data_IF_638894788832
#
_entry.id   IF_638894788832
#
_cell.length_a   1.000
_cell.length_b   1.000
_cell.length_c   1.000
_cell.angle_alpha   90.00
_cell.angle_beta   90.00
_cell.angle_gamma   90.00
#
_symmetry.space_group_name_H-M   'P 1'
#
loop_
_entity.id
_entity.type
_entity.pdbx_description
1 polymer ?
#
# COMPACT_ATOMS: atom_id res chain seq x y z
N UNK A 1 -3.63 14.18 -3.01
CA UNK A 1 -3.25 12.52 -2.00
C UNK A 1 -4.06 12.90 -0.70
N UNK A 2 -5.12 12.47 -0.95
CA UNK A 2 -6.22 13.31 -0.16
C UNK A 2 -5.93 12.64 2.03
N UNK A 3 -5.84 14.05 2.67
CA UNK A 3 -5.57 13.86 3.85
C UNK A 3 -6.93 13.59 5.19
N UNK A 4 -7.65 12.87 4.32
CA UNK A 4 -8.87 12.43 4.77
C UNK A 4 -9.34 11.24 4.41
N UNK A 5 -8.41 10.18 3.81
CA UNK A 5 -8.83 8.93 3.74
C UNK A 5 -8.30 8.17 4.45
N UNK A 6 -9.35 7.41 5.56
CA UNK A 6 -8.82 6.70 7.00
C UNK A 6 -8.00 5.25 6.63
N UNK A 7 -7.43 5.07 7.32
CA UNK A 7 -6.52 3.75 7.15
C UNK A 7 -7.54 2.29 6.92
N UNK A 8 -8.42 2.50 6.96
CA UNK A 8 -9.45 1.61 6.44
C UNK A 8 -9.80 1.81 4.86
N UNK A 9 -10.30 2.65 4.57
CA UNK A 9 -10.39 3.33 3.48
C UNK A 9 -9.50 2.83 2.17
N UNK A 10 -7.98 2.91 2.80
CA UNK A 10 -7.04 2.95 2.03
C UNK A 10 -6.80 0.97 1.83
N UNK A 11 -6.84 0.43 3.32
CA UNK A 11 -6.83 -0.94 2.77
C UNK A 11 -7.82 -1.79 1.78
N UNK A 12 -8.84 -0.99 2.30
CA UNK A 12 -10.16 -1.18 1.23
C UNK A 12 -9.31 -1.03 -0.03
N UNK A 13 -9.38 0.10 -0.68
CA UNK A 13 -8.46 0.01 -1.93
C UNK A 13 -7.25 -0.57 -2.27
N UNK A 14 -6.41 -1.07 -1.13
CA UNK A 14 -4.87 -1.80 -1.79
C UNK A 14 -6.13 -3.40 -1.82
N UNK A 15 -6.56 -3.87 -1.03
CA UNK A 15 -7.40 -5.11 -1.39
C UNK A 15 -7.93 -5.51 -2.91
N UNK A 16 -8.66 -4.62 -3.18
CA UNK A 16 -9.49 -4.17 -4.47
C UNK A 16 -8.38 -4.69 -5.77
N UNK A 17 -7.38 -3.28 -5.23
CA UNK A 17 -6.52 -3.54 -6.04
C UNK A 17 -5.48 -4.98 -6.00
N UNK A 18 -5.08 -5.36 -5.34
CA UNK A 18 -4.87 -7.18 -4.43
C UNK A 18 -5.30 -8.41 -5.74
N UNK A 19 -6.46 -7.96 -5.67
CA UNK A 19 -7.78 -8.72 -6.24
C UNK A 19 -8.16 -8.58 -7.39
N UNK A 20 -7.96 -7.11 -8.06
CA UNK A 20 -7.71 -7.24 -9.23
C UNK A 20 -6.76 -7.67 -10.08
N UNK A 21 -5.24 -7.51 -9.62
CA UNK A 21 -4.05 -8.12 -9.93
C UNK A 21 -4.18 -9.70 -9.76
N UNK A 22 -4.94 -10.04 -9.15
CA UNK A 22 -4.87 -11.60 -8.97
C UNK A 22 -5.94 -12.10 -10.20
N UNK A 23 -7.13 -11.20 -10.25
CA UNK A 23 -7.76 -11.64 -11.49
C UNK A 23 -7.48 -11.56 -13.31
N UNK A 24 -6.47 -10.81 -13.00
CA UNK A 24 -5.27 -10.80 -14.47
C UNK A 24 -4.08 -12.03 -14.11
N UNK A 25 -4.21 -12.85 -13.61
CA UNK A 25 -3.29 -13.92 -13.41
C UNK A 25 -1.47 -13.05 -12.72
N UNK A 26 -1.61 -11.64 -12.03
CA UNK A 26 -0.48 -11.18 -11.84
C UNK A 26 -0.39 -11.66 -10.72
N UNK A 27 0.64 -12.18 -10.56
CA UNK A 27 1.19 -12.84 -9.33
C UNK A 27 2.05 -11.26 -8.48
N UNK A 28 1.49 -10.69 -7.28
CA UNK A 28 2.09 -9.65 -6.51
C UNK A 28 2.74 -9.77 -5.38
N UNK A 29 3.94 -10.21 -5.39
CA UNK A 29 4.95 -10.76 -4.15
C UNK A 29 4.50 -10.09 -2.68
N UNK A 30 4.70 -10.91 -1.70
CA UNK A 30 4.88 -9.87 -0.53
C UNK A 30 5.43 -8.53 -0.27
N UNK A 31 6.72 -8.60 -1.39
CA UNK A 31 7.27 -7.47 -1.38
C UNK A 31 6.34 -6.25 -2.36
N UNK A 32 5.81 -6.62 -3.26
CA UNK A 32 5.42 -5.48 -4.05
C UNK A 32 3.84 -4.81 -3.33
N UNK A 33 3.70 -6.29 -2.64
CA UNK A 33 1.88 -5.76 -1.56
C UNK A 33 2.57 -4.55 -0.78
N UNK A 34 3.68 -5.05 0.15
CA UNK A 34 4.14 -3.82 0.92
C UNK A 34 4.74 -2.47 0.12
N UNK A 35 4.64 -2.73 -0.99
CA UNK A 35 5.50 -1.19 -1.83
C UNK A 35 4.08 -0.63 -2.25
N UNK A 36 3.01 -1.21 -2.73
CA UNK A 36 1.68 -0.63 -2.86
C UNK A 36 0.85 0.25 -2.09
N UNK A 37 1.02 -0.86 -0.96
CA UNK A 37 0.11 -0.52 0.82
C UNK A 37 0.88 0.91 0.98
N UNK A 38 2.18 0.63 0.96
CA UNK A 38 3.24 2.29 1.13
C UNK A 38 2.61 3.58 0.52
N UNK A 39 2.18 3.39 -0.50
CA UNK A 39 2.01 4.67 -1.61
C UNK A 39 1.10 5.35 -0.92
N UNK A 40 -0.52 4.85 -0.89
CA UNK A 40 -1.29 5.78 -0.41
C UNK A 40 -1.79 6.37 1.12
N UNK A 41 -1.06 5.56 1.96
CA UNK A 41 -0.46 6.20 3.22
C UNK A 41 -0.29 7.74 3.37
N UNK A 42 -1.15 8.49 4.33
CA UNK A 42 -0.36 9.73 4.80
C UNK A 42 0.79 9.95 4.89
N UNK A 43 1.18 11.49 4.90
CA UNK A 43 2.98 11.81 4.65
C UNK A 43 3.12 12.16 6.28
N UNK A 44 2.07 12.07 7.13
CA UNK A 44 2.89 11.40 8.63
C UNK A 44 3.28 10.25 8.56
N UNK A 45 3.23 9.20 7.76
CA UNK A 45 3.70 8.14 8.11
C UNK A 45 4.99 7.66 7.08
N UNK A 46 5.34 9.32 6.58
CA UNK A 46 6.73 8.97 5.70
C UNK A 46 7.76 8.64 6.29
N UNK A 47 8.01 8.50 7.63
CA UNK A 47 9.31 8.16 8.67
C UNK A 47 9.01 6.31 8.42
N UNK A 48 7.69 5.90 8.63
CA UNK A 48 7.37 4.94 8.82
C UNK A 48 7.51 3.79 7.35
N UNK A 49 7.24 4.88 6.31
CA UNK A 49 7.58 4.48 4.67
C UNK A 49 9.10 4.12 4.44
N UNK A 50 9.58 5.11 4.70
CA UNK A 50 11.19 5.28 5.06
C UNK A 50 11.78 4.41 5.67
N UNK A 51 11.56 3.66 7.17
CA UNK A 51 12.09 2.83 7.78
C UNK A 51 11.67 1.44 6.83
N UNK A 52 10.28 1.13 6.68
CA UNK A 52 9.92 -0.14 5.93
C UNK A 52 10.81 -0.12 4.18
N UNK A 53 10.93 1.02 4.02
CA UNK A 53 11.26 0.68 2.60
C UNK A 53 12.99 0.85 2.52
N UNK A 54 13.95 1.46 3.71
CA UNK A 54 15.17 1.59 3.59
C UNK A 54 16.14 0.29 4.62
N UNK A 55 15.14 0.31 5.51
CA UNK A 55 15.51 -0.95 6.36
C UNK A 55 16.74 -0.69 7.55
N UNK A 56 16.63 0.75 7.93
CA UNK A 56 17.88 1.08 8.64
C UNK A 56 17.41 1.52 10.07
#
# INVERSE_FOLDING_TARGET
MHENKSIEDCLDEFNKLVLDLENFDIKVDSQDKAIILLNPLPKSLKHFKGTLKYGR
#
